data_IF_329310307711
#
_entry.id   IF_329310307711
#
_cell.length_a   1.000
_cell.length_b   1.000
_cell.length_c   1.000
_cell.angle_alpha   90.00
_cell.angle_beta   90.00
_cell.angle_gamma   90.00
#
_symmetry.space_group_name_H-M   'P 1'
#
loop_
_entity.id
_entity.type
_entity.pdbx_description
1 polymer ?
#
# COMPACT_ATOMS: atom_id res chain seq x y z
N UNK A 1 -8.33 -28.68 6.59
CA UNK A 1 -8.59 -28.12 7.55
C UNK A 1 -7.71 -27.04 6.97
N UNK A 2 -8.57 -26.07 6.59
CA UNK A 2 -7.67 -24.61 5.67
C UNK A 2 -6.87 -24.40 7.33
N UNK A 3 -5.70 -23.90 7.17
CA UNK A 3 -4.84 -23.53 7.80
C UNK A 3 -5.08 -22.10 7.84
N UNK A 4 -5.46 -21.48 9.56
CA UNK A 4 -5.23 -19.51 8.67
C UNK A 4 -4.35 -19.14 8.23
N UNK A 5 -4.34 -18.58 7.44
CA UNK A 5 -3.82 -17.71 6.83
C UNK A 5 -2.52 -16.67 7.35
N UNK A 6 -1.61 -17.21 7.93
CA UNK A 6 -0.20 -16.36 8.88
C UNK A 6 -0.80 -14.57 8.35
N UNK A 7 -1.13 -13.48 8.67
CA UNK A 7 -1.18 -12.12 8.05
C UNK A 7 -0.36 -10.96 8.76
N UNK A 8 0.10 -10.77 8.46
CA UNK A 8 0.49 -9.09 8.62
C UNK A 8 0.47 -7.59 8.53
N UNK A 9 0.07 -6.70 9.04
CA UNK A 9 0.20 -5.80 8.40
C UNK A 9 1.61 -4.42 8.41
N UNK A 10 1.89 -4.24 7.11
CA UNK A 10 3.40 -3.55 6.81
C UNK A 10 3.11 -2.17 6.37
N UNK A 11 3.79 -1.35 7.51
CA UNK A 11 3.09 0.21 7.16
C UNK A 11 4.83 0.93 6.59
N UNK A 12 5.03 1.32 5.69
CA UNK A 12 6.01 2.48 5.26
C UNK A 12 5.68 3.35 6.05
N UNK A 13 6.52 4.09 7.14
CA UNK A 13 6.70 5.29 7.86
C UNK A 13 7.68 6.10 7.34
N UNK A 14 7.74 7.57 7.41
CA UNK A 14 8.65 8.83 7.20
C UNK A 14 8.11 9.93 7.77
N UNK A 15 8.09 10.68 8.73
CA UNK A 15 7.99 11.63 9.80
C UNK A 15 6.63 11.69 9.78
N UNK A 16 6.07 10.53 10.54
CA UNK A 16 5.08 10.17 11.26
C UNK A 16 5.07 10.39 12.41
N UNK A 17 5.53 10.54 13.63
CA UNK A 17 5.11 10.98 14.90
C UNK A 17 3.93 11.78 15.13
N UNK A 18 3.54 11.52 16.12
CA UNK A 18 2.15 11.74 16.58
C UNK A 18 1.26 10.98 15.67
N UNK A 19 1.33 9.89 15.11
CA UNK A 19 0.10 9.85 14.66
C UNK A 19 0.60 7.98 14.32
N UNK A 20 1.24 7.59 14.24
CA UNK A 20 1.94 6.21 13.69
C UNK A 20 1.85 5.05 14.92
N UNK A 21 2.21 5.73 15.98
CA UNK A 21 1.26 5.18 17.30
C UNK A 21 0.15 4.81 17.35
N UNK A 22 -0.68 5.72 16.96
CA UNK A 22 -2.57 5.28 16.78
C UNK A 22 -2.56 4.45 15.96
N UNK A 23 -1.94 4.38 14.98
CA UNK A 23 -2.41 3.40 13.56
C UNK A 23 -2.17 1.92 14.18
N UNK A 24 -1.08 1.99 14.41
CA UNK A 24 -0.09 0.26 15.05
C UNK A 24 -0.80 0.16 16.28
N UNK A 25 -1.41 0.77 17.63
CA UNK A 25 -2.39 0.40 18.16
C UNK A 25 -3.62 -0.10 17.38
N UNK A 26 -4.67 0.46 16.67
CA UNK A 26 -5.34 0.21 16.26
C UNK A 26 -5.78 -1.24 15.47
N UNK A 27 -4.08 -1.20 14.52
CA UNK A 27 -4.28 -2.58 13.97
C UNK A 27 -4.14 -3.23 14.84
N UNK A 28 -3.70 -3.32 15.54
CA UNK A 28 -2.99 -4.62 16.59
C UNK A 28 -4.26 -4.83 17.36
N UNK A 29 -5.44 -3.99 17.69
CA UNK A 29 -6.97 -4.07 18.24
C UNK A 29 -7.51 -5.12 18.20
N UNK A 30 -7.12 -5.26 16.16
CA UNK A 30 -8.06 -5.70 15.22
C UNK A 30 -7.04 -7.80 15.38
N UNK A 31 -6.59 -7.35 16.14
CA UNK A 31 -5.25 -9.43 16.35
C UNK A 31 -4.30 -9.53 15.46
N UNK A 32 -4.42 -8.29 14.66
CA UNK A 32 -3.04 -8.84 13.62
C UNK A 32 -1.34 -8.07 14.32
N UNK A 33 -0.46 -8.85 13.43
CA UNK A 33 0.68 -8.43 13.92
C UNK A 33 1.34 -7.01 12.81
N UNK A 34 2.21 -6.09 13.31
CA UNK A 34 2.47 -4.51 12.75
C UNK A 34 4.07 -5.25 12.29
N UNK A 35 4.53 -4.43 10.89
CA UNK A 35 5.94 -4.22 10.97
C UNK A 35 5.93 -2.89 10.07
N UNK A 36 6.72 -2.58 11.14
CA UNK A 36 7.04 -0.17 10.08
C UNK A 36 8.10 -0.31 9.81
N UNK A 37 8.38 0.09 9.02
CA UNK A 37 9.63 0.59 8.07
C UNK A 37 9.89 2.06 8.32
N UNK A 38 10.61 2.36 9.33
CA UNK A 38 11.25 3.95 9.27
C UNK A 38 12.03 4.26 8.47
N UNK A 39 11.34 5.01 7.19
CA UNK A 39 11.97 5.13 6.16
C UNK A 39 13.16 6.58 6.84
N UNK A 40 13.85 7.06 7.48
CA UNK A 40 14.97 7.40 7.91
C UNK A 40 14.52 8.55 8.42
N UNK A 41 13.60 8.45 9.42
CA UNK A 41 12.96 9.49 9.96
C UNK A 41 14.14 10.46 11.27
N UNK A 42 13.96 12.01 10.79
CA UNK A 42 14.65 12.22 12.24
C UNK A 42 13.67 12.55 13.14
N UNK A 43 12.68 12.21 13.37
CA UNK A 43 11.44 12.52 14.55
C UNK A 43 11.23 11.46 15.02
N UNK A 44 10.10 11.26 16.08
CA UNK A 44 10.42 9.83 17.07
C UNK A 44 9.56 8.79 16.06
N UNK A 45 9.35 8.91 15.03
CA UNK A 45 8.16 7.72 14.12
C UNK A 45 8.43 6.38 14.27
N UNK A 46 9.97 5.73 14.42
CA UNK A 46 10.21 4.96 14.87
C UNK A 46 9.87 4.26 16.41
N UNK A 47 10.53 5.05 17.70
CA UNK A 47 10.03 5.26 18.91
C UNK A 47 8.63 5.15 18.98
N UNK A 48 8.07 5.83 18.41
CA UNK A 48 6.57 5.39 18.60
C UNK A 48 5.78 4.25 18.11
N UNK A 49 6.17 3.96 17.00
CA UNK A 49 5.95 2.85 16.73
C UNK A 49 6.34 1.64 17.38
N UNK A 50 7.38 1.78 17.88
CA UNK A 50 7.93 0.07 18.37
C UNK A 50 7.21 0.26 20.02
N UNK A 51 6.90 1.44 20.62
CA UNK A 51 6.22 1.69 22.01
C UNK A 51 4.54 1.66 22.01
N UNK A 52 4.35 1.41 20.43
CA UNK A 52 2.86 1.26 20.04
C UNK A 52 2.55 -0.82 19.83
N UNK A 53 3.89 -1.00 19.71
CA UNK A 53 4.01 -2.55 19.81
C UNK A 53 4.28 -3.13 18.43
N UNK A 54 4.80 -2.24 17.26
CA UNK A 54 5.14 -2.97 15.94
C UNK A 54 6.52 -3.65 16.38
N UNK A 55 6.77 -4.28 15.10
CA UNK A 55 7.91 -5.05 14.87
C UNK A 55 9.13 -3.41 13.74
N UNK A 56 9.89 -2.59 14.56
CA UNK A 56 10.26 -1.70 13.79
C UNK A 56 11.91 -2.45 13.20
N UNK A 57 11.46 -1.59 11.79
CA UNK A 57 13.02 -2.28 10.70
C UNK A 57 13.44 -0.29 10.77
N UNK A 58 14.54 0.06 10.52
CA UNK A 58 15.13 1.31 10.37
C UNK A 58 15.93 1.44 9.16
N UNK A 59 15.94 2.30 7.96
CA UNK A 59 16.63 2.87 7.28
C UNK A 59 17.66 3.97 7.81
N UNK A 60 18.76 3.42 7.54
CA UNK A 60 19.75 4.49 7.81
C UNK A 60 19.43 6.31 7.21
N UNK A 61 18.95 6.22 5.81
CA UNK A 61 18.43 7.66 5.16
C UNK A 61 17.41 7.02 4.81
N UNK A 62 16.51 8.05 4.14
CA UNK A 62 15.26 7.88 2.97
C UNK A 62 15.95 7.72 2.23
N UNK A 63 14.97 6.64 2.01
CA UNK A 63 15.17 5.62 0.64
C UNK A 63 14.09 5.46 -0.56
N UNK A 64 12.66 5.83 0.27
CA UNK A 64 11.15 6.28 -0.38
C UNK A 64 10.44 5.10 -0.29
N UNK A 65 8.95 5.22 -0.09
CA UNK A 65 8.51 3.91 0.12
C UNK A 65 8.13 3.16 -0.52
N UNK A 66 8.76 2.48 -1.73
CA UNK A 66 8.76 1.61 -2.48
C UNK A 66 10.48 0.62 -1.82
N UNK A 67 11.01 1.45 -1.32
CA UNK A 67 12.17 0.34 -0.75
C UNK A 67 11.77 0.14 0.56
N UNK A 68 11.16 0.85 1.39
CA UNK A 68 10.29 0.68 2.62
C UNK A 68 9.57 -0.50 2.27
N UNK A 69 8.25 -0.45 1.65
CA UNK A 69 7.78 -1.86 1.48
C UNK A 69 8.29 -3.02 0.96
N UNK A 70 9.74 -2.86 0.55
CA UNK A 70 10.10 -4.00 0.19
C UNK A 70 11.22 -4.95 1.01
N UNK A 71 10.96 -3.91 2.04
CA UNK A 71 12.30 -4.03 3.38
C UNK A 71 11.11 -5.01 4.28
N UNK A 72 9.82 -4.16 4.17
CA UNK A 72 8.78 -5.40 5.13
C UNK A 72 8.10 -6.40 4.39
N UNK A 73 8.30 -6.75 3.08
CA UNK A 73 7.87 -7.98 2.19
C UNK A 73 8.92 -8.99 2.87
N UNK A 74 10.17 -8.56 2.43
CA UNK A 74 11.59 -9.54 3.01
C UNK A 74 11.65 -9.87 4.38
N UNK A 75 11.14 -8.96 5.28
CA UNK A 75 11.04 -9.25 6.63
C UNK A 75 9.76 -9.92 7.02
N UNK A 76 8.32 -9.88 6.22
CA UNK A 76 7.26 -10.54 6.79
C UNK A 76 7.35 -12.08 6.25
N UNK A 77 8.25 -12.61 5.25
CA UNK A 77 8.86 -13.67 4.57
C UNK A 77 9.39 -14.16 5.60
N UNK A 78 10.51 -13.59 5.72
CA UNK A 78 11.55 -14.21 7.22
C UNK A 78 11.22 -15.06 8.88
N UNK A 79 9.61 -13.77 8.94
CA UNK A 79 8.93 -14.52 9.65
C UNK A 79 7.64 -15.89 9.30
N UNK A 80 7.81 -16.03 7.96
CA UNK A 80 7.05 -17.06 7.86
C UNK A 80 5.40 -16.39 8.04
N UNK A 81 5.05 -15.17 7.31
CA UNK A 81 3.72 -14.80 6.79
C UNK A 81 3.15 -15.54 5.86
N UNK A 82 2.10 -15.71 5.29
CA UNK A 82 1.30 -15.82 3.60
C UNK A 82 1.12 -14.69 3.28
N UNK A 83 0.86 -13.50 4.07
CA UNK A 83 0.19 -12.81 3.28
C UNK A 83 0.84 -11.53 4.24
N UNK A 84 0.78 -10.21 3.20
CA UNK A 84 0.92 -8.60 3.78
C UNK A 84 -0.60 -8.30 3.90
N UNK A 85 -1.01 -6.65 4.40
CA UNK A 85 -1.70 -6.02 4.20
C UNK A 85 -0.41 -4.91 4.38
N UNK A 86 -0.25 -4.09 2.96
CA UNK A 86 0.06 -2.81 2.93
C UNK A 86 -1.14 -2.02 3.67
N UNK A 87 -0.33 -0.44 4.78
CA UNK A 87 -1.07 0.44 4.74
C UNK A 87 -0.11 1.62 5.92
N UNK A 88 -0.55 2.84 4.95
CA UNK A 88 -0.14 4.36 5.63
C UNK A 88 -0.25 4.53 6.60
N UNK A 89 1.09 5.02 7.23
CA UNK A 89 0.83 5.65 8.77
C UNK A 89 0.88 6.57 8.74
N UNK A 90 -0.12 7.55 7.93
CA UNK A 90 -0.63 9.10 8.41
C UNK A 90 -2.16 8.42 8.79
N UNK A 91 -2.77 8.00 9.14
CA UNK A 91 -3.87 7.23 9.57
C UNK A 91 -4.96 7.88 8.55
N UNK A 92 -4.52 8.19 7.32
CA UNK A 92 -5.79 8.22 6.36
C UNK A 92 -6.71 6.67 6.12
N UNK A 93 -5.58 5.56 6.04
CA UNK A 93 -6.63 4.63 6.11
C UNK A 93 -7.17 3.96 7.54
N UNK A 94 -8.86 3.75 7.72
CA UNK A 94 -9.46 3.04 8.83
C UNK A 94 -9.23 1.86 8.91
N UNK A 95 -8.46 1.27 10.19
CA UNK A 95 -7.86 0.15 10.24
C UNK A 95 -9.35 -1.06 10.93
N UNK A 96 -10.63 -0.09 10.77
CA UNK A 96 -12.00 -1.26 11.56
C UNK A 96 -11.82 -1.50 9.99
N UNK A 97 -11.36 -1.34 8.80
CA UNK A 97 -11.97 -2.01 7.22
C UNK A 97 -10.70 -3.01 7.19
N UNK A 98 -9.95 -3.84 8.33
CA UNK A 98 -8.64 -4.54 8.04
C UNK A 98 -9.60 -5.88 7.70
N UNK A 99 -10.89 -6.18 8.44
CA UNK A 99 -11.94 -7.12 8.41
C UNK A 99 -12.33 -7.29 6.75
N UNK A 100 -12.87 -6.52 6.64
CA UNK A 100 -13.57 -6.06 5.62
C UNK A 100 -12.96 -6.41 4.02
N UNK A 101 -11.65 -5.95 4.34
CA UNK A 101 -11.03 -6.70 2.93
C UNK A 101 -9.93 -7.49 3.01
N UNK A 102 -9.83 -8.11 4.42
CA UNK A 102 -9.62 -9.64 4.29
C UNK A 102 -11.10 -10.68 4.00
N UNK A 103 -11.88 -10.26 4.48
CA UNK A 103 -13.40 -11.16 4.24
C UNK A 103 -13.21 -11.34 2.45
N UNK A 104 -13.25 -9.84 2.02
CA UNK A 104 -12.86 -9.93 0.00
C UNK A 104 -11.87 -10.44 -0.27
N UNK A 105 -10.78 -10.35 0.24
CA UNK A 105 -9.77 -11.63 -0.28
C UNK A 105 -10.03 -13.43 -0.16
N UNK A 106 -10.67 -13.17 1.17
CA UNK A 106 -10.97 -14.75 1.27
C UNK A 106 -12.06 -15.43 0.13
N UNK A 107 -12.77 -14.26 -0.56
CA UNK A 107 -14.29 -14.65 -1.04
C UNK A 107 -13.75 -14.49 -2.65
N UNK A 108 -13.05 -13.76 -2.91
CA UNK A 108 -12.43 -13.73 -4.31
C UNK A 108 -10.97 -14.33 -4.70
N UNK A 109 -10.47 -14.62 -3.49
CA UNK A 109 -9.54 -16.15 -3.85
C UNK A 109 -8.18 -15.24 -4.60
N UNK A 110 -8.22 -14.46 -4.82
CA UNK A 110 -7.38 -13.36 -5.60
C UNK A 110 -6.25 -13.02 -5.14
N UNK A 111 -5.11 -13.43 -5.38
CA UNK A 111 -3.35 -12.87 -4.41
C UNK A 111 -3.38 -11.31 -4.67
N UNK A 112 -4.67 -10.41 -4.46
CA UNK A 112 -3.99 -9.15 -4.67
C UNK A 112 -5.01 -8.84 -4.69
N UNK A 113 -5.34 -7.57 -3.60
CA UNK A 113 -7.16 -6.82 -3.44
C UNK A 113 -6.46 -5.18 -3.02
N UNK A 114 -7.21 -4.58 -3.98
CA UNK A 114 -6.80 -3.46 -3.40
C UNK A 114 -8.20 -2.40 -2.97
N UNK A 115 -7.76 -1.93 -1.94
CA UNK A 115 -9.17 -0.76 -1.39
C UNK A 115 -9.40 -0.03 -2.50
N UNK A 116 -10.94 -0.13 -2.57
CA UNK A 116 -11.48 1.13 -3.20
C UNK A 116 -11.87 2.29 -2.66
N UNK A 117 -11.56 2.76 -2.59
CA UNK A 117 -11.93 4.55 -1.93
C UNK A 117 -13.23 5.17 -2.56
N UNK A 118 -12.95 4.66 -3.99
CA UNK A 118 -13.96 5.28 -4.76
C UNK A 118 -15.38 4.89 -4.81
N UNK A 119 -16.14 3.81 -4.15
CA UNK A 119 -17.04 3.29 -4.02
C UNK A 119 -17.88 4.53 -2.97
N UNK A 120 -16.85 5.28 -1.85
CA UNK A 120 -17.64 6.26 -1.07
C UNK A 120 -16.50 7.53 -1.20
N UNK A 121 -16.80 8.06 -2.56
CA UNK A 121 -15.75 9.19 -3.26
C UNK A 121 -16.52 10.56 -2.32
N UNK A 122 -17.57 10.85 -1.50
CA UNK A 122 -18.30 11.81 -1.05
C UNK A 122 -17.27 12.78 -0.87
N UNK A 123 -16.33 12.15 0.17
CA UNK A 123 -15.86 13.25 1.40
C UNK A 123 -14.52 13.43 0.09
N UNK A 124 -13.81 12.59 -0.83
CA UNK A 124 -13.05 13.31 -1.27
C UNK A 124 -12.92 14.76 -2.79
N UNK A 125 -11.69 15.59 -2.07
CA UNK A 125 -11.67 16.45 -2.84
C UNK A 125 -11.97 16.23 -4.61
N UNK A 126 -12.76 17.13 -4.97
CA UNK A 126 -13.26 16.78 -6.40
C UNK A 126 -12.04 16.49 -7.53
N UNK A 127 -10.72 17.28 -7.13
CA UNK A 127 -9.50 17.51 -8.28
C UNK A 127 -8.80 15.76 -7.74
N UNK A 128 -8.78 15.61 -6.81
CA UNK A 128 -8.06 14.32 -6.07
C UNK A 128 -8.95 13.44 -7.09
N UNK A 129 -10.72 12.99 -7.29
CA UNK A 129 -11.41 11.73 -7.39
C UNK A 129 -11.01 11.99 -9.16
N UNK A 130 -10.57 12.84 -9.62
CA UNK A 130 -10.98 12.93 -11.07
C UNK A 130 -9.42 12.53 -11.62
N UNK A 131 -8.57 12.98 -10.94
CA UNK A 131 -7.09 11.98 -11.27
C UNK A 131 -6.84 10.86 -10.98
N UNK A 132 -7.33 10.12 -9.21
CA UNK A 132 -7.20 9.28 -9.15
C UNK A 132 -7.99 7.90 -10.29
N UNK A 133 -9.36 8.58 -10.75
CA UNK A 133 -10.23 7.62 -12.18
C UNK A 133 -9.26 8.00 -13.48
N UNK A 134 -8.89 8.70 -13.68
CA UNK A 134 -7.82 8.76 -14.66
C UNK A 134 -6.72 7.55 -14.69
N UNK A 135 -6.26 8.12 -13.99
CA UNK A 135 -4.84 7.37 -13.93
C UNK A 135 -5.32 5.80 -13.16
N UNK A 136 -6.21 5.43 -12.45
CA UNK A 136 -6.74 3.71 -12.24
C UNK A 136 -7.45 3.62 -13.72
N UNK A 137 -8.18 4.29 -14.68
CA UNK A 137 -9.09 3.72 -15.73
C UNK A 137 -7.24 3.41 -16.89
N UNK A 138 -6.34 4.31 -16.74
CA UNK A 138 -5.09 3.93 -18.09
C UNK A 138 -4.59 2.84 -17.40
N UNK A 139 -4.73 2.94 -15.85
CA UNK A 139 -3.49 1.53 -15.86
C UNK A 139 -4.27 0.56 -16.01
N UNK A 140 -5.65 0.46 -15.34
CA UNK A 140 -6.67 -0.70 -15.69
C UNK A 140 -6.62 -1.03 -17.44
N UNK A 141 -6.35 -0.14 -18.20
CA UNK A 141 -6.37 -0.67 -20.04
C UNK A 141 -5.06 -1.08 -19.96
N UNK A 142 -4.13 -0.96 -19.16
CA UNK A 142 -2.46 -1.40 -19.64
C UNK A 142 -2.94 -2.88 -18.93
N UNK A 143 -3.25 -2.92 -17.70
CA UNK A 143 -3.63 -4.54 -16.97
C UNK A 143 -4.37 -5.12 -17.85
N UNK A 144 -5.27 -4.72 -18.47
CA UNK A 144 -6.31 -5.42 -18.73
C UNK A 144 -7.10 -6.06 -17.82
N UNK A 145 -7.14 -5.09 -16.70
CA UNK A 145 -7.74 -5.60 -15.54
C UNK A 145 -8.57 -3.99 -14.94
N UNK A 146 -10.10 -4.14 -14.15
CA UNK A 146 -10.54 -3.12 -13.61
C UNK A 146 -10.46 -2.96 -12.28
N UNK A 147 -9.73 -1.72 -11.88
CA UNK A 147 -9.10 -1.82 -10.45
C UNK A 147 -9.41 -0.52 -10.49
N UNK A 148 -10.39 0.01 -9.88
CA UNK A 148 -11.40 1.33 -9.69
C UNK A 148 -10.69 1.95 -9.21
N UNK A 149 -9.88 1.90 -7.93
CA UNK A 149 -8.63 2.99 -7.50
C UNK A 149 -6.99 1.78 -7.09
N UNK A 150 -6.86 2.28 -8.24
CA UNK A 150 -4.93 1.80 -8.32
C UNK A 150 -4.23 2.81 -7.64
N UNK A 151 -4.73 3.63 -6.68
CA UNK A 151 -3.87 5.06 -6.13
C UNK A 151 -4.24 4.91 -4.67
N UNK A 152 -4.99 3.61 -4.31
CA UNK A 152 -5.16 3.23 -2.73
C UNK A 152 -3.73 2.67 -2.15
N UNK A 153 -3.47 3.00 -1.13
CA UNK A 153 -2.06 2.28 -0.47
C UNK A 153 -2.56 1.42 0.38
N UNK A 154 -3.67 0.94 0.34
CA UNK A 154 -4.61 -0.16 1.40
C UNK A 154 -5.14 -1.23 0.28
N UNK A 155 -3.92 -2.39 0.77
CA UNK A 155 -3.68 -3.65 -0.28
C UNK A 155 -3.42 -4.84 0.43
N UNK A 156 -3.95 -5.67 0.20
CA UNK A 156 -3.73 -7.08 0.69
C UNK A 156 -3.01 -7.77 -0.58
N UNK A 157 -2.26 -8.59 -0.15
CA UNK A 157 -0.89 -9.13 -1.18
C UNK A 157 -0.96 -10.92 -0.82
N UNK A 158 -0.88 -11.53 -1.17
CA UNK A 158 -0.10 -13.25 -0.93
C UNK A 158 1.55 -13.16 -1.10
N UNK A 159 2.16 -13.46 -0.21
CA UNK A 159 4.24 -13.12 0.02
C UNK A 159 4.48 -13.72 -1.40
N UNK A 160 3.46 -14.86 -2.06
CA UNK A 160 3.91 -15.74 -2.95
C UNK A 160 3.74 -14.94 -4.63
N UNK A 161 3.19 -13.57 -4.09
CA UNK A 161 3.55 -13.49 -5.30
C UNK A 161 3.98 -12.08 -5.86
N UNK A 162 4.07 -11.58 -4.72
CA UNK A 162 5.26 -10.76 -4.63
C UNK A 162 6.48 -10.68 -4.87
N UNK A 163 7.05 -9.74 -6.11
CA UNK A 163 8.40 -9.99 -6.43
C UNK A 163 9.94 -9.83 -5.19
N UNK A 164 11.03 -10.45 -5.29
CA UNK A 164 11.78 -10.61 -4.12
C UNK A 164 13.22 -9.73 -4.60
N UNK A 165 13.11 -8.85 -5.27
CA UNK A 165 14.20 -8.26 -5.97
C UNK A 165 13.48 -6.45 -5.58
N UNK A 166 13.87 -5.82 -5.26
CA UNK A 166 13.67 -4.19 -5.24
C UNK A 166 13.10 -3.46 -6.11
N UNK A 167 12.09 -2.78 -6.22
CA UNK A 167 11.30 -2.44 -7.49
C UNK A 167 12.39 -1.66 -7.96
N UNK A 168 12.34 -1.40 -9.48
CA UNK A 168 12.96 0.02 -10.14
C UNK A 168 12.49 0.82 -9.77
N UNK A 169 11.41 1.65 -9.19
CA UNK A 169 11.12 2.77 -8.71
C UNK A 169 10.80 2.43 -7.37
N UNK A 170 11.41 3.83 -6.48
CA UNK A 170 11.76 3.69 -5.30
C UNK A 170 10.65 4.50 -4.19
N UNK A 171 9.84 5.61 -5.51
CA UNK A 171 9.22 6.19 -4.78
C UNK A 171 7.48 6.15 -4.92
N UNK A 172 6.17 6.77 -4.73
CA UNK A 172 4.71 6.47 -4.91
C UNK A 172 4.76 5.89 -6.35
N UNK A 173 5.24 5.93 -7.52
CA UNK A 173 4.96 5.09 -8.83
C UNK A 173 5.18 4.02 -8.23
N UNK A 174 6.37 3.42 -7.47
CA UNK A 174 6.69 2.38 -7.50
C UNK A 174 5.28 0.91 -6.90
N UNK A 175 4.34 1.68 -6.19
CA UNK A 175 3.00 0.67 -5.73
C UNK A 175 2.40 0.50 -7.58
N UNK A 176 2.29 1.40 -8.10
CA UNK A 176 1.32 1.32 -9.80
C UNK A 176 2.39 0.66 -10.64
N UNK A 177 3.63 0.53 -10.39
CA UNK A 177 4.61 -0.02 -11.01
C UNK A 177 4.77 -2.20 -10.61
N UNK A 178 4.22 -2.05 -9.52
CA UNK A 178 4.06 -3.28 -8.74
C UNK A 178 2.98 -4.25 -9.19
N UNK A 179 1.42 -2.90 -9.36
CA UNK A 179 0.44 -3.76 -10.10
C UNK A 179 0.61 -4.41 -11.34
N UNK A 180 0.82 -2.93 -12.12
CA UNK A 180 1.63 -3.14 -13.67
C UNK A 180 2.23 -4.95 -13.52
N UNK A 181 3.51 -5.08 -12.86
CA UNK A 181 4.59 -6.25 -13.09
C UNK A 181 3.44 -7.21 -12.59
N UNK A 182 2.45 -7.41 -11.95
CA UNK A 182 1.65 -8.80 -11.35
C UNK A 182 0.72 -8.45 -12.43
N UNK A 183 -0.02 -7.53 -12.97
CA UNK A 183 -0.70 -7.81 -14.03
C UNK A 183 -0.17 -8.65 -15.32
N UNK A 184 1.27 -8.20 -15.49
CA UNK A 184 1.65 -8.89 -16.61
C UNK A 184 2.12 -10.16 -16.67
N UNK A 185 2.39 -10.59 -15.20
CA UNK A 185 2.48 -12.00 -15.17
C UNK A 185 1.40 -12.69 -14.88
N UNK A 186 0.10 -11.90 -15.46
CA UNK A 186 -1.57 -12.93 -15.37
C UNK A 186 -1.58 -12.84 -13.81
N UNK A 187 -1.52 -12.12 -12.38
CA UNK A 187 -2.08 -12.39 -11.28
C UNK A 187 -3.31 -11.32 -11.24
N UNK A 188 -4.59 -11.93 -11.03
CA UNK A 188 -5.56 -11.51 -10.91
C UNK A 188 -5.54 -10.47 -9.72
N UNK A 189 -6.17 -9.30 -10.02
CA UNK A 189 -6.36 -8.47 -9.13
C UNK A 189 -7.68 -8.06 -8.34
N UNK A 190 -8.09 -8.18 -7.35
CA UNK A 190 -9.44 -7.92 -6.75
C UNK A 190 -9.60 -6.45 -6.35
N UNK A 191 -11.13 -6.18 -6.02
CA UNK A 191 -10.53 -4.96 -5.12
C UNK A 191 -12.04 -5.42 -4.20
N UNK A 192 -11.71 -4.20 -2.85
CA UNK A 192 -12.64 -4.28 -2.66
C UNK A 192 -13.12 -2.88 -1.56
N UNK A 193 -14.28 -2.61 -1.15
CA UNK A 193 -14.51 -0.82 -0.97
C UNK A 193 -13.89 -0.88 0.59
N UNK A 194 -13.39 0.63 0.88
CA UNK A 194 -12.84 0.90 1.68
C UNK A 194 -12.97 2.12 2.30
N UNK A 195 -13.01 2.39 3.59
CA UNK A 195 -13.14 3.97 3.93
C UNK A 195 -11.89 5.25 4.13
N UNK A 196 -11.92 6.26 3.51
CA UNK A 196 -11.06 7.28 3.83
C UNK A 196 -11.54 8.17 4.63
N UNK A 197 -10.55 8.11 5.82
CA UNK A 197 -10.66 9.10 6.59
C UNK A 197 -9.76 10.64 6.41
N UNK A 198 -10.73 11.76 6.06
CA UNK A 198 -9.98 13.20 5.81
C UNK A 198 -9.91 13.49 6.95
N UNK A 199 -8.40 14.26 7.41
CA UNK A 199 -8.34 15.06 8.39
C UNK A 199 -8.15 16.30 7.64
N UNK A 200 -7.78 17.52 8.24
CA UNK A 200 -7.18 18.67 7.74
C UNK A 200 -5.75 18.66 7.39
N UNK A 201 -5.54 17.77 6.78
CA UNK A 201 -3.68 17.46 6.44
C UNK A 201 -3.46 17.99 5.22
N UNK A 202 -3.05 18.73 4.78
CA UNK A 202 -2.26 19.23 3.62
C UNK A 202 -1.71 17.87 2.93
N UNK A 203 -2.25 17.69 1.89
CA UNK A 203 -1.64 16.47 1.02
C UNK A 203 -0.10 16.67 0.86
N UNK A 204 0.63 15.40 1.29
CA UNK A 204 2.07 15.09 0.49
C UNK A 204 2.23 15.39 -1.01
N UNK A 205 1.38 15.23 -1.84
CA UNK A 205 1.04 14.64 -2.84
C UNK A 205 0.74 16.29 -3.95
N UNK A 206 1.63 15.91 -4.58
CA UNK A 206 1.59 16.70 -5.88
C UNK A 206 1.28 16.50 -6.92
N UNK A 207 -0.22 16.95 -7.16
CA UNK A 207 -1.53 16.19 -8.30
C UNK A 207 0.01 16.35 -9.95
N UNK A 208 0.41 17.29 -10.17
CA UNK A 208 1.08 17.53 -11.36
C UNK A 208 2.39 16.42 -11.48
N UNK A 209 3.02 17.25 -10.48
CA UNK A 209 4.91 15.87 -10.75
C UNK A 209 4.67 15.25 -10.39
N UNK A 210 3.38 13.96 -9.63
CA UNK A 210 3.29 13.22 -9.29
C UNK A 210 2.74 12.42 -10.89
N UNK A 211 1.66 13.01 -11.80
CA UNK A 211 1.30 12.38 -12.44
C UNK A 211 2.42 12.46 -13.82
N UNK A 212 3.11 13.39 -13.29
CA UNK A 212 4.24 13.45 -14.65
C UNK A 212 5.21 12.29 -14.68
N UNK A 213 5.68 11.81 -13.33
CA UNK A 213 6.32 10.92 -12.60
C UNK A 213 5.57 9.50 -13.18
N UNK A 214 4.52 9.77 -12.86
CA UNK A 214 3.77 8.38 -13.18
C UNK A 214 3.47 8.29 -14.94
N UNK A 215 3.13 9.31 -15.67
CA UNK A 215 3.23 9.42 -17.42
C UNK A 215 5.09 8.52 -17.39
N UNK A 216 5.84 9.15 -16.88
CA UNK A 216 7.36 9.08 -17.28
C UNK A 216 7.60 7.35 -16.84
N UNK A 217 6.62 7.01 -16.28
CA UNK A 217 7.27 5.53 -15.56
C UNK A 217 6.52 4.51 -16.84
N UNK A 218 5.02 5.41 -17.29
CA UNK A 218 4.46 4.60 -18.36
C UNK A 218 5.04 4.09 -19.40
N UNK A 219 5.69 5.90 -19.69
CA UNK A 219 7.01 5.84 -21.33
C UNK A 219 7.98 4.74 -20.91
N UNK A 220 8.74 4.56 -19.93
CA UNK A 220 9.70 4.17 -19.85
C UNK A 220 9.53 2.16 -20.39
N UNK A 221 8.50 2.09 -19.67
CA UNK A 221 7.65 1.01 -19.67
C UNK A 221 7.48 -0.11 -21.26
N UNK A 222 6.66 1.21 -21.66
CA UNK A 222 6.31 1.14 -23.46
C UNK A 222 8.24 0.81 -24.23
N UNK A 223 8.83 1.45 -23.99
CA UNK A 223 9.96 1.18 -24.35
C UNK A 223 10.55 0.09 -23.91
N UNK A 224 10.57 -0.64 -23.06
CA UNK A 224 11.38 -1.63 -22.78
C UNK A 224 10.80 -3.29 -22.46
N UNK A 225 9.58 -2.71 -23.56
CA UNK A 225 8.82 -4.26 -24.20
C UNK A 225 8.49 -4.13 -25.26
N UNK A 226 9.60 -2.97 -26.12
CA UNK A 226 10.16 -3.40 -27.59
C UNK A 226 11.31 -4.14 -27.73
#
# INVERSE_FOLDING_TARGET
>A
MSSSENICVVIPAFREAGRIGAVVRAVRAQGLAVVVVDDGSPDATGAEAAAAGATVLRHATNRGKGAALHTAYACAREHGYDAVITMDGDGQHDPADLPALLAAARTTGAPVDVGNRMADAAAMPRVRRWTNRGMSWLLGRVMRQQVPDTQCGFRYYRLAVLPTQPPGSTRYAAESELLLDLAARGVPIASAPVRTIYRDEQSKINPVVDTLRFLGMMLRRAVRRR
#
